data_IF_668662893853
#
_entry.id   IF_668662893853
#
_cell.length_a   1.000
_cell.length_b   1.000
_cell.length_c   1.000
_cell.angle_alpha   90.00
_cell.angle_beta   90.00
_cell.angle_gamma   90.00
#
_symmetry.space_group_name_H-M   'P 1'
#
loop_
_entity.id
_entity.type
_entity.pdbx_description
1 polymer ?
#
# COMPACT_ATOMS: atom_id res chain seq x y z
N UNK A 1 -20.42 -6.10 19.10
CA UNK A 1 -19.67 -4.98 19.77
C UNK A 1 -18.45 -5.13 19.35
N UNK A 2 -17.94 -4.68 18.35
CA UNK A 2 -16.70 -4.65 18.03
C UNK A 2 -16.37 -3.39 17.16
N UNK A 3 -15.73 -2.62 17.99
CA UNK A 3 -15.22 -1.31 17.26
C UNK A 3 -14.36 -1.41 15.59
N UNK A 4 -14.64 -2.21 15.08
CA UNK A 4 -13.42 -2.42 14.12
C UNK A 4 -14.53 -2.92 12.70
N UNK A 5 -15.83 -2.42 12.85
CA UNK A 5 -16.34 -2.13 11.84
C UNK A 5 -17.67 -0.76 12.01
N UNK A 6 -17.95 -0.60 11.54
CA UNK A 6 -19.00 0.91 11.46
C UNK A 6 -19.39 1.40 10.19
N UNK A 7 -20.78 1.89 10.62
CA UNK A 7 -21.51 2.45 9.55
C UNK A 7 -21.96 3.70 9.75
N UNK A 8 -21.88 4.61 9.02
CA UNK A 8 -21.72 6.41 9.18
C UNK A 8 -23.29 6.65 8.44
N UNK A 9 -24.11 6.89 9.01
CA UNK A 9 -25.11 7.68 8.25
C UNK A 9 -25.12 9.26 7.43
N UNK A 10 -24.91 9.40 6.42
CA UNK A 10 -24.72 10.53 6.07
C UNK A 10 -25.36 12.04 5.96
N UNK A 11 -26.68 11.49 6.27
CA UNK A 11 -27.71 13.06 6.88
C UNK A 11 -27.43 13.66 8.38
N UNK A 12 -27.27 13.07 8.89
CA UNK A 12 -26.48 13.21 10.51
C UNK A 12 -25.25 12.83 10.87
N UNK A 13 -24.62 12.48 10.07
CA UNK A 13 -22.98 11.48 10.70
C UNK A 13 -23.19 11.21 11.94
N UNK A 14 -24.23 10.38 12.20
CA UNK A 14 -24.73 9.22 13.35
C UNK A 14 -23.51 8.15 12.83
N UNK A 15 -22.84 7.43 13.46
CA UNK A 15 -22.00 5.97 13.65
C UNK A 15 -22.83 5.46 14.12
N UNK A 16 -22.90 4.26 13.71
CA UNK A 16 -23.82 2.61 14.21
C UNK A 16 -22.24 1.72 14.40
N UNK A 17 -21.97 1.82 15.52
CA UNK A 17 -20.99 0.30 15.93
C UNK A 17 -21.01 -0.75 16.78
N UNK A 18 -22.49 -1.10 16.07
CA UNK A 18 -23.25 -2.04 16.59
C UNK A 18 -24.52 -3.08 16.23
N UNK A 19 -24.17 -2.33 14.19
CA UNK A 19 -25.18 -2.94 13.44
C UNK A 19 -25.26 -4.20 13.19
N UNK A 20 -25.71 -5.00 12.46
CA UNK A 20 -26.26 -6.34 12.33
C UNK A 20 -25.43 -6.96 10.80
N UNK A 21 -25.26 -5.54 10.00
CA UNK A 21 -24.84 -5.75 8.62
C UNK A 21 -24.44 -3.89 8.31
N UNK A 22 -23.79 -3.79 7.45
CA UNK A 22 -22.94 -3.21 6.73
C UNK A 22 -23.96 -2.31 5.34
N UNK A 23 -24.17 -1.59 5.38
CA UNK A 23 -24.94 -0.98 4.23
C UNK A 23 -24.17 -0.37 2.96
N UNK A 24 -23.85 -1.08 1.81
CA UNK A 24 -23.10 -0.67 1.04
C UNK A 24 -23.69 0.05 -0.05
N UNK A 25 -24.21 1.22 -0.05
CA UNK A 25 -24.26 2.58 0.73
C UNK A 25 -25.51 3.24 0.86
N UNK A 26 -26.67 2.07 0.77
CA UNK A 26 -28.08 3.22 0.65
C UNK A 26 -29.29 1.91 1.05
N UNK A 27 -29.32 2.67 2.67
CA UNK A 27 -30.49 1.84 2.74
C UNK A 27 -31.61 3.36 2.72
N UNK A 28 -33.05 2.79 2.43
CA UNK A 28 -34.13 3.73 1.93
C UNK A 28 -33.93 4.83 1.13
N UNK A 29 -33.84 5.67 2.06
CA UNK A 29 -33.24 7.54 1.80
C UNK A 29 -31.80 7.98 2.16
N UNK A 30 -31.61 7.26 3.14
CA UNK A 30 -30.25 7.48 3.44
C UNK A 30 -28.89 7.16 3.07
N UNK A 31 -27.64 7.77 2.67
CA UNK A 31 -26.66 6.83 2.61
C UNK A 31 -25.79 6.61 3.71
N UNK A 32 -24.32 5.80 3.82
CA UNK A 32 -23.95 5.46 4.75
C UNK A 32 -22.57 5.20 4.02
N UNK A 33 -21.46 5.80 4.97
CA UNK A 33 -19.97 5.51 4.55
C UNK A 33 -19.63 4.01 5.61
N UNK A 34 -18.80 3.26 4.99
CA UNK A 34 -18.71 2.18 5.97
C UNK A 34 -17.21 2.23 6.02
N UNK A 35 -16.53 2.22 7.40
CA UNK A 35 -15.54 1.67 7.91
C UNK A 35 -15.03 0.23 8.18
N UNK A 36 -13.86 -0.19 7.94
CA UNK A 36 -13.42 -1.20 8.01
C UNK A 36 -11.85 -1.64 8.76
N UNK A 37 -11.85 -1.60 9.33
CA UNK A 37 -10.28 -2.07 10.84
C UNK A 37 -10.03 -3.32 10.83
N UNK A 38 -8.63 -3.40 10.46
CA UNK A 38 -8.14 -5.03 10.40
C UNK A 38 -7.45 -4.51 11.80
N UNK A 39 -7.16 -5.15 12.72
CA UNK A 39 -6.46 -5.16 13.93
C UNK A 39 -4.82 -5.95 13.49
N UNK A 40 -4.08 -5.76 14.16
CA UNK A 40 -2.16 -6.56 14.15
C UNK A 40 -1.85 -7.43 12.98
N UNK A 41 -2.48 -6.30 11.68
CA UNK A 41 -1.47 -6.43 10.75
C UNK A 41 0.04 -7.31 10.41
N UNK A 42 0.48 -8.05 10.35
CA UNK A 42 1.55 -8.64 10.16
C UNK A 42 1.65 -8.90 8.58
N UNK A 43 2.25 -7.50 8.34
CA UNK A 43 2.97 -6.94 7.37
C UNK A 43 4.34 -6.61 7.71
N UNK A 44 5.11 -7.23 7.20
CA UNK A 44 6.53 -6.24 7.51
C UNK A 44 6.81 -4.93 6.24
N UNK A 45 7.21 -4.29 7.06
CA UNK A 45 7.58 -2.84 6.41
C UNK A 45 8.86 -3.12 5.39
N UNK A 46 8.46 -2.27 4.07
CA UNK A 46 9.44 -2.97 2.37
C UNK A 46 8.77 -4.44 2.10
N UNK A 47 7.45 -4.70 2.44
CA UNK A 47 6.63 -5.38 2.05
C UNK A 47 6.25 -5.25 0.13
N UNK A 48 5.95 -6.09 -0.62
CA UNK A 48 5.32 -5.71 -1.90
C UNK A 48 3.97 -6.36 -2.34
N UNK A 49 3.44 -5.81 -2.20
CA UNK A 49 1.42 -6.31 -2.00
C UNK A 49 1.74 -6.52 -3.78
N UNK A 50 1.34 -7.90 -3.82
CA UNK A 50 0.82 -8.23 -5.13
C UNK A 50 -0.49 -8.79 -5.70
N UNK A 51 -1.23 -8.55 -4.82
CA UNK A 51 -2.91 -8.60 -4.50
C UNK A 51 -3.09 -8.33 -3.03
N UNK A 52 -4.24 -7.22 -3.08
CA UNK A 52 -5.33 -7.36 -1.90
C UNK A 52 -6.61 -7.01 -2.33
N UNK A 53 -7.23 -7.36 -1.43
CA UNK A 53 -9.13 -7.25 -1.77
C UNK A 53 -9.77 -7.47 -0.26
N UNK A 54 -10.86 -6.71 -0.47
CA UNK A 54 -11.61 -7.07 0.77
C UNK A 54 -12.77 -8.24 0.32
N UNK A 55 -12.73 -9.44 1.49
CA UNK A 55 -14.13 -10.28 1.09
C UNK A 55 -15.45 -9.94 1.52
N UNK A 56 -16.32 -10.25 0.96
CA UNK A 56 -17.75 -9.95 1.41
C UNK A 56 -18.67 -11.18 1.86
N UNK A 57 -19.01 -11.31 2.92
CA UNK A 57 -20.04 -12.26 2.67
C UNK A 57 -21.20 -11.19 2.86
N UNK A 58 -22.46 -11.75 2.07
CA UNK A 58 -23.86 -11.06 2.14
C UNK A 58 -24.92 -11.37 2.98
N UNK A 59 -25.95 -10.38 3.08
CA UNK A 59 -26.75 -10.56 4.34
C UNK A 59 -27.93 -11.47 3.45
N UNK A 60 -28.14 -11.24 1.90
CA UNK A 60 -29.00 -11.55 1.06
C UNK A 60 -29.01 -11.54 -0.62
N UNK A 61 -29.72 -11.20 -1.32
CA UNK A 61 -29.86 -11.14 -2.66
C UNK A 61 -29.50 -9.43 -3.40
N UNK A 62 -28.98 -9.04 -3.95
CA UNK A 62 -29.16 -7.66 -4.26
C UNK A 62 -28.19 -7.09 -5.39
N UNK A 63 -29.48 -6.84 -6.83
CA UNK A 63 -29.10 -6.97 -7.95
C UNK A 63 -29.29 -5.23 -8.23
N UNK A 64 -28.99 -4.36 -7.14
CA UNK A 64 -29.46 -2.95 -7.50
C UNK A 64 -27.63 -2.33 -8.25
N UNK A 65 -28.00 -0.92 -9.32
CA UNK A 65 -27.12 -0.67 -9.84
C UNK A 65 -26.48 -0.05 -8.79
N UNK A 66 -25.03 -0.37 -8.48
CA UNK A 66 -24.24 0.18 -7.85
C UNK A 66 -22.76 0.27 -7.90
N UNK A 67 -22.22 1.42 -7.02
CA UNK A 67 -20.74 1.88 -7.62
C UNK A 67 -20.12 2.21 -6.60
N UNK A 68 -18.81 1.56 -6.09
CA UNK A 68 -18.34 1.81 -4.99
C UNK A 68 -16.64 2.50 -4.90
N UNK A 69 -16.11 3.51 -4.03
CA UNK A 69 -14.85 3.72 -4.21
C UNK A 69 -14.75 2.94 -2.74
N UNK A 70 -13.11 2.47 -2.93
CA UNK A 70 -12.29 2.00 -1.53
C UNK A 70 -10.70 2.78 -1.64
N UNK A 71 -10.88 3.06 -0.33
CA UNK A 71 -9.55 4.01 0.21
C UNK A 71 -8.95 3.55 1.46
N UNK A 72 -8.15 3.56 1.71
CA UNK A 72 -7.00 3.16 2.73
C UNK A 72 -7.82 4.45 3.97
N UNK A 73 -7.63 4.38 5.41
CA UNK A 73 -7.12 5.62 6.40
C UNK A 73 -5.71 5.63 6.53
N UNK A 74 -5.23 7.11 6.11
CA UNK A 74 -3.85 7.38 6.23
C UNK A 74 -3.30 7.97 7.37
N UNK A 75 -3.24 6.91 8.54
CA UNK A 75 -2.53 6.80 9.79
C UNK A 75 -1.44 5.79 9.68
N UNK A 76 -0.60 6.08 10.78
CA UNK A 76 -0.24 4.48 11.19
C UNK A 76 -0.57 3.30 11.87
N UNK A 77 -1.60 3.43 12.55
CA UNK A 77 -2.10 2.67 13.45
C UNK A 77 -3.93 4.02 14.24
N UNK A 78 -4.91 3.12 12.77
CA UNK A 78 -6.33 3.63 12.74
C UNK A 78 -6.56 3.35 14.17
N UNK A 79 -7.53 3.99 14.63
CA UNK A 79 -8.03 4.25 16.02
C UNK A 79 -9.49 3.39 15.84
N UNK A 80 -10.14 2.67 16.67
CA UNK A 80 -11.48 2.07 17.07
C UNK A 80 -12.30 3.36 16.26
N UNK A 81 -13.63 2.49 15.75
CA UNK A 81 -14.79 3.30 15.71
C UNK A 81 -15.68 4.14 17.01
N UNK A 82 -15.88 5.22 16.66
CA UNK A 82 -16.53 5.20 18.02
C UNK A 82 -17.88 5.88 17.42
N UNK A 83 -18.71 6.14 18.37
CA UNK A 83 -20.15 6.62 18.26
C UNK A 83 -20.16 8.12 18.26
N UNK A 84 -19.49 8.62 17.66
CA UNK A 84 -19.09 10.26 17.52
C UNK A 84 -19.24 11.28 16.18
N UNK A 85 -20.21 11.89 16.13
CA UNK A 85 -20.66 12.01 14.80
C UNK A 85 -19.17 12.57 13.80
N UNK A 86 -19.38 12.06 12.03
CA UNK A 86 -18.60 11.98 11.46
C UNK A 86 -17.24 10.99 12.08
N UNK A 87 -17.45 10.30 13.10
CA UNK A 87 -16.21 9.64 13.34
C UNK A 87 -15.23 8.48 12.11
N UNK A 88 -16.08 7.96 10.91
CA UNK A 88 -15.31 7.77 9.45
C UNK A 88 -15.15 8.61 8.22
N UNK A 89 -16.22 9.50 7.72
CA UNK A 89 -16.17 10.39 7.03
C UNK A 89 -14.83 11.56 7.18
N UNK A 90 -14.83 12.04 8.66
CA UNK A 90 -13.46 13.17 8.48
C UNK A 90 -12.10 12.24 8.67
N UNK A 91 -11.94 11.16 8.31
CA UNK A 91 -10.87 10.75 8.72
C UNK A 91 -10.21 10.80 6.99
N UNK A 92 -8.92 10.96 7.81
CA UNK A 92 -7.82 11.45 6.49
C UNK A 92 -7.48 9.96 5.64
N UNK A 93 -7.52 9.64 3.98
CA UNK A 93 -7.77 8.90 3.49
C UNK A 93 -6.25 9.37 2.35
N UNK A 94 -6.11 7.92 2.33
CA UNK A 94 -5.01 7.59 0.99
C UNK A 94 -5.52 7.87 -0.47
N UNK A 95 -4.17 8.51 -0.99
CA UNK A 95 -4.57 9.33 -2.02
C UNK A 95 -4.80 8.04 -3.26
N UNK A 96 -4.03 6.66 -3.37
CA UNK A 96 -4.86 5.82 -3.83
C UNK A 96 -6.07 5.57 -3.27
N UNK A 97 -7.38 5.47 -4.48
CA UNK A 97 -8.27 4.89 -4.42
C UNK A 97 -8.94 3.89 -5.64
N UNK A 98 -9.41 2.87 -4.77
CA UNK A 98 -9.67 2.12 -6.12
C UNK A 98 -11.57 1.89 -6.09
N UNK A 99 -11.98 2.03 -7.57
CA UNK A 99 -13.48 2.49 -7.95
C UNK A 99 -13.73 0.64 -8.21
N UNK A 100 -14.75 0.39 -7.76
CA UNK A 100 -15.58 -0.92 -7.70
C UNK A 100 -16.71 -0.16 -8.30
N UNK A 101 -16.40 -0.17 -9.46
CA UNK A 101 -17.98 0.45 -10.85
C UNK A 101 -18.71 -0.78 -11.29
N UNK A 102 -19.69 -0.97 -11.45
CA UNK A 102 -21.03 -1.84 -11.96
C UNK A 102 -20.72 -2.93 -10.73
N UNK A 103 -20.55 -3.20 -9.73
CA UNK A 103 -20.67 -3.82 -8.64
C UNK A 103 -21.62 -5.11 -9.04
N UNK A 104 -21.17 -5.97 -9.61
CA UNK A 104 -21.51 -7.39 -9.91
C UNK A 104 -23.08 -7.59 -8.89
N UNK A 105 -24.35 -8.54 -9.32
CA UNK A 105 -25.27 -8.69 -8.63
C UNK A 105 -24.51 -9.51 -7.39
N UNK A 106 -24.90 -9.23 -6.14
CA UNK A 106 -24.96 -10.69 -5.16
C UNK A 106 -25.76 -11.74 -5.27
N UNK A 107 -26.07 -12.56 -5.51
CA UNK A 107 -27.14 -13.77 -6.38
C UNK A 107 -27.61 -14.64 -5.24
N UNK A 108 -26.49 -14.50 -4.33
CA UNK A 108 -27.14 -15.58 -3.11
C UNK A 108 -26.31 -15.37 -1.49
N UNK A 109 -27.33 -15.38 -0.75
CA UNK A 109 -27.36 -14.98 0.83
C UNK A 109 -25.98 -15.87 1.56
N UNK A 110 -25.15 -15.31 2.40
CA UNK A 110 -23.98 -16.13 2.92
C UNK A 110 -22.83 -16.40 1.35
N UNK A 111 -23.79 -15.78 0.29
CA UNK A 111 -22.71 -15.96 -1.03
C UNK A 111 -21.34 -14.81 -0.55
N UNK A 112 -20.03 -15.38 -1.29
CA UNK A 112 -18.86 -14.05 -0.75
C UNK A 112 -18.28 -13.82 -2.24
N UNK A 113 -17.99 -12.44 -2.25
CA UNK A 113 -17.82 -11.70 -3.09
C UNK A 113 -16.66 -10.58 -2.73
N UNK A 114 -15.78 -10.57 -3.52
CA UNK A 114 -14.18 -10.07 -3.14
C UNK A 114 -14.71 -8.40 -4.06
N UNK A 115 -13.61 -7.83 -3.16
CA UNK A 115 -13.41 -6.32 -4.10
C UNK A 115 -12.32 -6.99 -5.60
N UNK A 116 -12.63 -5.69 -6.07
CA UNK A 116 -11.09 -5.22 -7.03
C UNK A 116 -10.04 -5.19 -6.20
N UNK A 117 -9.11 -5.78 -6.80
CA UNK A 117 -7.30 -5.53 -6.15
C UNK A 117 -7.02 -4.03 -5.85
N UNK A 118 -6.72 -4.34 -4.24
CA UNK A 118 -6.47 -2.96 -3.88
C UNK A 118 -5.34 -2.77 -3.32
N UNK A 119 -4.39 -3.75 -3.98
CA UNK A 119 -3.05 -3.47 -3.82
C UNK A 119 -1.97 -2.12 -3.55
N UNK A 120 -2.36 -1.19 -4.12
CA UNK A 120 -1.95 0.31 -4.28
C UNK A 120 -1.99 1.14 -3.00
N UNK A 121 -3.28 0.86 -2.81
CA UNK A 121 -4.12 1.60 -1.58
C UNK A 121 -3.13 0.39 -0.34
N UNK A 122 -2.99 -0.86 -0.35
CA UNK A 122 -2.46 -1.43 0.84
C UNK A 122 -1.39 -0.71 0.63
N UNK A 123 -0.59 -0.92 -0.83
CA UNK A 123 0.88 -0.54 -0.40
C UNK A 123 1.29 1.18 -0.34
N UNK A 124 0.21 1.84 -0.47
CA UNK A 124 0.72 3.13 0.28
C UNK A 124 0.47 3.53 1.58
N UNK A 125 -0.48 2.58 2.14
CA UNK A 125 -0.58 2.43 3.88
C UNK A 125 0.46 1.68 4.53
N UNK A 126 1.51 0.90 3.63
CA UNK A 126 2.66 0.23 4.27
C UNK A 126 3.58 0.99 3.98
N UNK A 127 4.21 2.05 2.87
CA UNK A 127 4.70 2.87 2.38
C UNK A 127 5.57 3.57 3.25
N UNK A 128 4.34 4.07 4.69
CA UNK A 128 4.53 5.55 5.42
C UNK A 128 5.42 4.95 5.86
N UNK A 129 6.12 6.33 6.55
CA UNK A 129 7.88 5.96 7.26
C UNK A 129 7.71 5.54 9.06
N UNK A 130 6.39 5.38 9.39
CA UNK A 130 6.31 4.72 10.79
C UNK A 130 5.38 3.30 10.26
N UNK A 131 5.06 2.69 9.51
CA UNK A 131 4.57 1.37 9.91
C UNK A 131 5.21 0.38 10.03
N UNK A 132 4.66 -0.21 11.41
CA UNK A 132 5.43 -1.39 11.79
C UNK A 132 4.72 -2.82 11.72
N UNK A 133 5.20 -3.52 12.01
CA UNK A 133 4.67 -4.91 11.91
C UNK A 133 3.46 -5.03 13.21
N UNK A 134 2.38 -5.56 12.94
CA UNK A 134 1.36 -5.66 13.79
C UNK A 134 0.51 -3.76 14.27
N UNK A 135 1.08 -3.27 13.36
CA UNK A 135 -0.42 -1.66 13.20
C UNK A 135 -1.29 -2.52 12.75
N UNK A 136 -2.27 -1.68 12.69
CA UNK A 136 -3.85 -1.88 12.12
C UNK A 136 -3.58 -1.41 10.62
N UNK A 137 -4.76 -1.58 10.02
CA UNK A 137 -5.25 -1.32 8.57
C UNK A 137 -7.04 -1.07 8.66
N UNK A 138 -7.01 0.34 8.21
CA UNK A 138 -8.40 0.73 8.44
C UNK A 138 -9.02 0.84 6.88
N UNK A 139 -10.03 0.81 5.98
CA UNK A 139 -10.30 1.19 4.80
C UNK A 139 -11.84 1.84 5.02
N UNK A 140 -11.62 2.96 3.98
CA UNK A 140 -13.43 3.55 4.28
C UNK A 140 -13.99 3.09 2.55
N UNK A 141 -15.48 3.15 2.86
CA UNK A 141 -15.77 2.72 1.43
C UNK A 141 -16.61 3.86 1.30
N UNK A 142 -16.69 4.64 0.00
CA UNK A 142 -18.32 5.13 0.15
C UNK A 142 -18.89 5.01 -1.61
N UNK A 143 -19.82 5.25 -1.84
CA UNK A 143 -20.47 5.33 -3.22
C UNK A 143 -22.11 5.52 -3.07
N UNK A 144 -22.57 4.91 -4.26
CA UNK A 144 -24.13 4.56 -4.29
C UNK A 144 -24.51 3.17 -4.76
N UNK A 145 -25.57 3.05 -4.77
CA UNK A 145 -26.51 1.63 -4.80
C UNK A 145 -26.22 0.60 -3.53
N UNK A 146 -26.90 -0.15 -3.35
CA UNK A 146 -26.72 -1.79 -2.27
C UNK A 146 -26.17 -2.39 -2.51
N UNK A 147 -25.72 -3.08 -1.82
CA UNK A 147 -25.07 -4.07 -0.92
C UNK A 147 -25.02 -4.54 0.49
N UNK A 148 -25.40 -5.21 0.89
CA UNK A 148 -25.64 -5.14 2.80
C UNK A 148 -24.89 -6.98 2.53
N UNK A 149 -23.65 -6.67 3.61
CA UNK A 149 -22.65 -7.74 3.75
C UNK A 149 -23.34 -7.72 5.05
N UNK A 150 -22.47 -9.13 6.13
CA UNK A 150 -22.59 -9.38 7.26
C UNK A 150 -21.29 -8.73 8.45
N UNK A 151 -21.96 -8.22 9.47
CA UNK A 151 -21.08 -7.19 10.60
C UNK A 151 -20.54 -7.90 11.49
N UNK A 152 -19.14 -7.94 11.78
CA UNK A 152 -18.21 -8.73 12.93
C UNK A 152 -19.52 -8.46 13.80
N UNK A 153 -20.27 -7.57 14.27
CA UNK A 153 -21.05 -7.57 15.52
C UNK A 153 -22.18 -8.77 15.95
N UNK A 154 -22.87 -9.04 14.72
CA UNK A 154 -23.50 -10.72 14.55
C UNK A 154 -22.71 -11.97 14.37
N UNK A 155 -21.90 -11.85 13.77
CA UNK A 155 -21.12 -12.53 12.79
C UNK A 155 -19.78 -12.86 12.55
N UNK A 156 -18.94 -12.86 13.34
CA UNK A 156 -17.52 -12.65 13.52
C UNK A 156 -16.94 -13.46 12.17
N UNK A 157 -17.32 -14.58 11.81
CA UNK A 157 -16.77 -15.91 10.81
C UNK A 157 -17.36 -15.15 9.23
N UNK A 158 -18.19 -14.17 9.18
CA UNK A 158 -18.53 -14.00 8.00
C UNK A 158 -18.68 -12.15 8.00
N UNK A 159 -17.99 -11.70 8.66
CA UNK A 159 -17.62 -10.31 8.91
C UNK A 159 -16.92 -10.19 7.51
N UNK A 160 -16.61 -9.02 6.86
CA UNK A 160 -15.52 -8.37 5.76
C UNK A 160 -13.99 -8.94 5.88
N UNK A 161 -13.28 -9.90 5.30
CA UNK A 161 -12.03 -10.55 5.71
C UNK A 161 -11.23 -9.30 4.22
N UNK A 162 -10.09 -9.15 4.92
CA UNK A 162 -8.54 -8.88 4.30
C UNK A 162 -7.83 -9.68 4.04
N UNK A 163 -7.88 -10.07 2.78
CA UNK A 163 -6.73 -11.05 1.68
C UNK A 163 -5.65 -10.38 1.49
N UNK A 164 -5.11 -11.04 1.62
CA UNK A 164 -3.38 -9.97 1.25
C UNK A 164 -2.50 -11.26 0.51
N UNK A 165 -1.86 -10.53 -0.49
CA UNK A 165 -0.78 -11.78 -1.14
C UNK A 165 0.34 -10.89 -1.19
N UNK A 166 1.30 -10.89 -0.88
CA UNK A 166 2.79 -10.05 -0.59
C UNK A 166 3.91 -10.65 -0.65
N UNK A 167 5.12 -10.24 -1.07
CA UNK A 167 6.52 -11.02 -1.29
C UNK A 167 7.54 -9.95 -0.58
N UNK A 168 8.65 -10.50 0.40
CA UNK A 168 9.32 -9.65 1.51
C UNK A 168 10.77 -9.68 0.00
N UNK A 169 11.29 -9.06 0.12
CA UNK A 169 12.54 -8.87 -0.55
C UNK A 169 13.48 -9.74 0.43
N UNK A 170 14.38 -10.63 -0.41
CA UNK A 170 15.43 -11.41 0.34
C UNK A 170 16.25 -10.72 1.57
N UNK A 171 16.35 -11.12 2.52
CA UNK A 171 17.52 -10.18 3.44
C UNK A 171 18.72 -10.07 2.86
N UNK A 172 19.08 -8.99 2.70
CA UNK A 172 20.24 -8.30 2.02
C UNK A 172 21.26 -8.74 3.12
N UNK A 173 22.42 -9.71 2.26
CA UNK A 173 23.10 -10.29 3.34
C UNK A 173 24.30 -9.12 3.80
N UNK A 174 23.71 -8.76 5.09
CA UNK A 174 24.72 -7.73 5.57
C UNK A 174 26.15 -8.13 5.70
N UNK A 175 26.99 -7.27 5.07
CA UNK A 175 28.50 -7.51 5.24
C UNK A 175 28.82 -7.29 6.26
N UNK A 176 28.93 -8.76 7.19
CA UNK A 176 29.86 -8.72 7.92
C UNK A 176 31.25 -8.14 8.09
N UNK A 177 31.64 -6.82 8.61
CA UNK A 177 32.93 -6.52 8.35
C UNK A 177 33.96 -7.27 9.81
N UNK A 178 34.35 -8.21 8.59
CA UNK A 178 35.35 -9.82 9.58
C UNK A 178 36.12 -8.40 10.06
N UNK A 179 36.72 -8.45 10.85
CA UNK A 179 37.78 -7.85 11.66
C UNK A 179 39.33 -8.29 11.19
N UNK A 180 39.46 -7.28 9.77
CA UNK A 180 40.83 -7.26 9.33
C UNK A 180 42.10 -7.31 10.27
N UNK A 181 42.34 -8.47 10.60
CA UNK A 181 43.07 -8.64 11.48
C UNK A 181 44.74 -7.67 11.12
N UNK A 182 44.66 -7.08 12.20
CA UNK A 182 45.77 -5.81 12.73
C UNK A 182 46.79 -6.75 12.77
N UNK A 183 47.54 -6.76 11.51
CA UNK A 183 48.93 -6.74 11.38
C UNK A 183 49.99 -6.74 12.35
N UNK A 184 50.17 -7.29 14.19
CA UNK A 184 51.10 -6.90 15.33
C UNK A 184 51.81 -6.85 14.03
N UNK A 185 52.58 -5.16 14.33
CA UNK A 185 53.82 -5.25 14.40
C UNK A 185 54.76 -5.86 15.07
N UNK A 186 56.12 -6.96 15.00
CA UNK A 186 57.05 -7.38 15.66
C UNK A 186 57.57 -6.49 15.86
N UNK A 187 57.86 -6.26 17.08
CA UNK A 187 58.84 -5.67 17.57
C UNK A 187 60.50 -5.42 16.80
N UNK A 188 61.05 -4.26 15.89
CA UNK A 188 62.29 -4.70 15.71
C UNK A 188 63.36 -5.27 17.09
N UNK A 189 64.07 -5.76 17.04
CA UNK A 189 64.97 -6.47 17.65
C UNK A 189 66.09 -5.06 18.05
N UNK A 190 65.98 -5.41 19.40
CA UNK A 190 66.85 -3.80 19.87
C UNK A 190 68.32 -4.49 19.62
N UNK A 191 69.15 -3.38 19.53
CA UNK A 191 70.53 -4.11 19.27
C UNK A 191 71.28 -3.25 20.59
N UNK A 192 71.54 -4.47 21.43
CA UNK A 192 72.30 -4.68 22.32
C UNK A 192 73.84 -3.77 21.63
N UNK A 193 74.32 -2.87 22.49
CA UNK A 193 75.27 -2.22 22.21
C UNK A 193 76.91 -3.37 22.46
N UNK A 194 77.62 -3.80 21.83
CA UNK A 194 78.76 -4.40 21.95
C UNK A 194 80.14 -3.48 22.81
N UNK A 195 80.54 -3.83 23.85
CA UNK A 195 81.36 -2.85 24.15
C UNK A 195 82.61 -2.57 23.41
N UNK A 196 83.16 -1.46 23.96
CA UNK A 196 83.76 -0.72 23.02
C UNK A 196 85.42 -1.29 22.83
N UNK A 197 85.43 -1.55 21.44
CA UNK A 197 86.56 -2.48 21.06
C UNK A 197 87.69 -1.40 20.88
N UNK A 198 89.30 -1.84 21.51
CA UNK A 198 90.41 -0.75 21.26
C UNK A 198 90.95 -0.85 19.99
N UNK A 199 90.70 0.27 19.12
CA UNK A 199 91.65 0.78 18.39
C UNK A 199 93.33 0.91 18.74
N UNK A 200 93.69 0.77 17.17
CA UNK A 200 94.99 1.37 16.67
C UNK A 200 94.91 1.98 15.18
N UNK A 201 94.54 3.25 15.28
CA UNK A 201 95.30 4.12 14.05
C UNK A 201 95.52 3.89 12.85
N UNK A 202 94.71 4.85 12.03
CA UNK A 202 95.29 5.46 10.43
C UNK A 202 94.82 4.76 9.56
N UNK A 203 94.07 5.62 9.05
CA UNK A 203 93.81 6.06 7.29
C UNK A 203 93.03 7.56 7.45
N UNK A 204 93.50 8.33 6.36
CA UNK A 204 92.78 9.73 5.98
C UNK A 204 92.11 9.39 4.98
N UNK A 205 90.58 10.18 4.69
CA UNK A 205 90.67 11.53 4.33
C UNK A 205 89.56 12.01 3.89
N UNK A 206 89.05 13.49 3.75
CA UNK A 206 87.88 14.44 3.25
C UNK A 206 87.21 13.37 2.41
N UNK A 207 85.98 14.20 2.03
CA UNK A 207 84.81 14.99 2.65
C UNK A 207 83.13 14.93 2.20
N UNK A 208 82.23 15.77 2.50
CA UNK A 208 82.24 17.07 2.81
C UNK A 208 80.42 17.29 3.12
N UNK A 209 80.05 17.72 4.25
CA UNK A 209 78.90 18.34 4.65
C UNK A 209 78.09 19.44 3.76
N UNK A 210 76.69 18.95 3.07
CA UNK A 210 75.69 20.49 3.18
C UNK A 210 74.44 19.66 3.09
N UNK A 211 73.37 20.47 3.46
CA UNK A 211 72.00 20.39 3.93
C UNK A 211 71.21 20.92 2.95
N UNK A 212 70.02 20.79 2.86
CA UNK A 212 68.69 21.61 3.26
C UNK A 212 67.34 20.44 2.71
N UNK A 213 66.16 21.23 3.22
CA UNK A 213 65.26 20.50 3.05
C UNK A 213 63.59 21.02 1.94
N UNK A 214 63.40 20.38 1.19
CA UNK A 214 62.25 21.47 0.99
C UNK A 214 60.65 20.80 0.95
N UNK A 215 59.15 20.67 1.50
CA UNK A 215 58.04 20.13 0.87
C UNK A 215 57.60 21.44 0.05
N UNK A 216 56.39 20.69 -0.91
CA UNK A 216 55.41 21.11 -1.53
C UNK A 216 54.57 19.94 -2.77
N UNK A 217 53.71 20.33 -2.64
CA UNK A 217 52.45 19.65 -3.23
C UNK A 217 52.35 19.69 -4.41
N UNK A 218 51.30 18.69 -4.98
CA UNK A 218 50.50 18.27 -6.25
C UNK A 218 49.78 17.52 -6.12
N UNK A 219 48.27 17.78 -6.02
CA UNK A 219 47.21 16.53 -6.66
C UNK A 219 46.69 16.72 -7.84
N UNK A 220 46.57 15.57 -8.52
CA UNK A 220 46.45 15.44 -10.32
C UNK A 220 45.06 15.08 -10.18
N UNK A 221 44.11 16.18 -10.86
CA UNK A 221 42.70 16.18 -11.10
C UNK A 221 42.49 16.54 -12.55
N UNK A 222 41.74 16.16 -13.04
CA UNK A 222 41.53 16.07 -14.64
C UNK A 222 41.31 16.96 -15.59
N UNK A 223 41.75 17.25 -16.72
CA UNK A 223 40.86 17.56 -17.68
C UNK A 223 41.80 17.59 -19.33
N UNK A 224 40.54 17.05 -20.27
CA UNK A 224 41.09 17.72 -21.94
C UNK A 224 39.85 18.08 -22.64
N UNK A 225 39.71 19.35 -23.35
CA UNK A 225 38.76 19.71 -23.81
C UNK A 225 39.08 19.87 -24.85
N UNK A 226 38.26 19.51 -25.99
CA UNK A 226 37.91 20.10 -27.80
C UNK A 226 36.20 20.40 -27.99
N UNK A 227 35.69 20.86 -28.73
CA UNK A 227 36.18 22.18 -28.90
C UNK A 227 34.70 22.89 -28.93
N UNK A 228 34.46 24.58 -29.24
CA UNK A 228 33.26 25.20 -29.63
C UNK A 228 34.05 26.49 -30.86
N UNK A 229 32.87 27.22 -31.28
CA UNK A 229 31.56 27.15 -31.90
C UNK A 229 31.55 27.75 -33.13
N UNK A 230 30.59 27.90 -33.90
CA UNK A 230 29.67 29.60 -33.55
C UNK A 230 28.29 28.99 -33.40
N UNK A 231 27.78 30.82 -33.15
CA UNK A 231 26.18 30.51 -32.96
C UNK A 231 24.85 30.65 -33.66
N UNK A 232 23.99 30.48 -33.64
CA UNK A 232 22.97 31.60 -33.46
C UNK A 232 21.40 30.96 -33.18
N UNK A 233 21.23 31.40 -32.14
CA UNK A 233 19.58 32.02 -32.17
C UNK A 233 17.88 31.55 -32.66
N UNK A 234 17.65 31.11 -31.97
CA UNK A 234 15.94 31.64 -31.74
C UNK A 234 14.96 31.18 -30.51
N UNK A 235 14.18 31.71 -29.94
CA UNK A 235 13.24 30.97 -29.04
C UNK A 235 12.22 31.13 -29.84
N UNK A 236 11.13 30.10 -29.51
CA UNK A 236 9.34 31.28 -29.46
C UNK A 236 8.43 31.09 -28.72
N UNK A 237 8.73 32.05 -27.90
CA UNK A 237 7.42 32.63 -27.49
C UNK A 237 6.01 32.46 -27.64
N UNK A 238 5.06 32.01 -27.04
CA UNK A 238 3.88 32.19 -27.57
C UNK A 238 2.80 32.53 -26.76
N UNK A 239 2.30 34.03 -27.22
CA UNK A 239 1.18 34.23 -26.14
C UNK A 239 0.19 34.28 -26.58
N UNK A 240 -1.23 34.85 -26.35
CA UNK A 240 -2.48 34.50 -26.96
C UNK A 240 -2.91 35.26 -28.02
N UNK A 241 -3.85 34.46 -29.29
CA UNK A 241 -4.32 35.42 -29.90
C UNK A 241 -6.15 35.50 -29.42
N UNK A 242 -6.91 36.26 -29.04
CA UNK A 242 -8.07 36.63 -29.11
C UNK A 242 -8.95 37.19 -30.07
N UNK A 243 -9.67 35.90 -30.72
CA UNK A 243 -10.41 36.93 -32.17
C UNK A 243 -11.70 37.11 -31.70
N UNK A 244 -12.37 37.65 -31.86
CA UNK A 244 -13.83 37.90 -31.81
C UNK A 244 -14.72 38.32 -32.39
N UNK A 245 -15.44 37.48 -32.85
CA UNK A 245 -16.45 37.72 -33.71
C UNK A 245 -18.04 37.81 -33.34
N UNK A 246 -18.43 38.92 -33.83
CA UNK A 246 -19.81 39.34 -33.06
C UNK A 246 -20.70 39.19 -34.83
N UNK A 247 -21.44 38.46 -34.58
CA UNK A 247 -22.51 38.22 -35.50
C UNK A 247 -23.86 37.87 -34.40
N UNK A 248 -25.25 38.18 -35.08
CA UNK A 248 -26.36 38.28 -34.47
C UNK A 248 -27.36 37.00 -34.53
N UNK A 249 -27.93 37.02 -33.68
CA UNK A 249 -29.35 35.83 -33.34
C UNK A 249 -30.28 36.12 -34.15
N UNK A 250 -30.57 35.01 -35.81
CA UNK A 250 -32.21 34.60 -35.20
C UNK A 250 -32.54 33.53 -35.16
N UNK A 251 -33.84 33.15 -34.58
CA UNK A 251 -34.98 31.69 -34.81
C UNK A 251 -34.91 31.04 -33.84
N UNK A 252 -36.21 31.41 -32.76
CA UNK A 252 -36.84 29.90 -32.24
C UNK A 252 -37.34 29.42 -33.23
N UNK A 253 -36.65 27.93 -32.45
CA UNK A 253 -37.30 26.49 -33.37
C UNK A 253 -37.83 26.00 -31.83
N UNK A 254 -39.12 25.65 -31.97
CA UNK A 254 -39.45 24.37 -31.07
C UNK A 254 -39.09 22.68 -31.39
N UNK A 255 -38.53 22.74 -30.40
CA UNK A 255 -38.03 20.78 -30.15
C UNK A 255 -39.18 20.16 -30.13
N UNK A 256 -39.45 19.22 -30.72
CA UNK A 256 -40.41 18.06 -30.36
C UNK A 256 -40.41 17.15 -29.59
N UNK A 257 -40.43 16.79 -28.16
CA UNK A 257 -40.22 15.47 -27.65
C UNK A 257 -39.78 14.22 -27.95
N UNK A 258 -38.48 13.95 -28.11
CA UNK A 258 -37.79 12.33 -28.20
C UNK A 258 -38.70 11.36 -27.78
N UNK A 259 -39.14 10.44 -28.27
CA UNK A 259 -39.83 9.28 -27.65
C UNK A 259 -38.75 8.56 -26.68
N UNK A 260 -38.89 7.92 -25.43
CA UNK A 260 -38.12 6.95 -24.66
C UNK A 260 -38.14 6.02 -25.59
N UNK A 261 -36.82 5.44 -25.33
CA UNK A 261 -36.82 3.86 -25.82
C UNK A 261 -36.93 2.83 -24.69
N UNK A 262 -38.06 1.68 -25.63
CA UNK A 262 -39.05 0.80 -24.82
C UNK A 262 -37.79 -0.05 -24.86
N UNK A 263 -37.84 -0.84 -23.04
CA UNK A 263 -37.15 -2.03 -22.45
C UNK A 263 -37.09 -3.45 -23.25
N UNK A 264 -36.34 -4.35 -23.42
CA UNK A 264 -36.52 -5.44 -24.16
C UNK A 264 -36.94 -6.54 -23.53
N UNK A 265 -37.78 -7.91 -24.01
CA UNK A 265 -38.61 -8.69 -22.80
C UNK A 265 -37.17 -9.14 -21.74
N UNK A 266 -37.86 -9.91 -20.45
CA UNK A 266 -37.39 -10.30 -19.66
C UNK A 266 -36.89 -11.62 -20.02
N UNK A 267 -35.79 -12.34 -19.96
CA UNK A 267 -35.58 -13.96 -20.25
C UNK A 267 -35.51 -14.67 -19.00
N UNK A 268 -36.91 -15.71 -19.06
CA UNK A 268 -37.58 -16.42 -18.10
C UNK A 268 -36.64 -17.91 -18.05
N UNK A 269 -35.12 -17.63 -17.37
CA UNK A 269 -34.51 -18.60 -16.82
C UNK A 269 -35.23 -19.93 -15.96
N UNK A 270 -35.24 -20.68 -16.81
CA UNK A 270 -35.89 -22.39 -15.62
C UNK A 270 -34.12 -23.09 -15.32
N UNK A 271 -34.71 -22.95 -13.83
CA UNK A 271 -33.92 -23.56 -13.20
C UNK A 271 -33.78 -24.76 -13.26
N UNK A 272 -32.40 -25.53 -13.61
CA UNK A 272 -32.49 -26.94 -13.28
C UNK A 272 -31.68 -27.50 -12.42
N UNK A 273 -32.71 -28.55 -11.41
CA UNK A 273 -32.53 -29.10 -10.38
C UNK A 273 -30.78 -29.57 -9.84
N UNK A 274 -30.22 -29.22 -9.19
CA UNK A 274 -28.84 -29.75 -8.50
C UNK A 274 -29.06 -30.97 -7.89
N UNK A 275 -28.32 -32.40 -8.25
CA UNK A 275 -28.17 -33.44 -7.57
C UNK A 275 -27.60 -33.34 -6.35
N UNK A 276 -27.83 -33.67 -5.38
CA UNK A 276 -27.15 -34.00 -3.99
C UNK A 276 -25.99 -34.57 -4.10
N UNK A 277 -24.83 -33.93 -3.77
CA UNK A 277 -23.77 -34.13 -3.77
C UNK A 277 -22.95 -35.39 -2.13
N UNK A 278 -22.30 -36.05 -2.10
CA UNK A 278 -22.28 -36.98 -1.14
C UNK A 278 -21.04 -36.29 -0.07
N UNK A 279 -21.88 -36.54 1.20
CA UNK A 279 -20.73 -36.55 2.71
C UNK A 279 -19.40 -37.61 2.26
N UNK A 280 -18.34 -36.54 2.14
CA UNK A 280 -17.33 -37.33 2.77
C UNK A 280 -16.91 -37.80 3.91
N UNK A 281 -16.24 -39.74 4.03
CA UNK A 281 -15.81 -40.32 4.91
C UNK A 281 -14.80 -39.57 5.80
N UNK A 282 -14.40 -39.86 6.90
CA UNK A 282 -13.84 -39.81 8.40
C UNK A 282 -12.68 -40.50 8.14
N UNK A 283 -11.10 -40.21 8.23
CA UNK A 283 -10.12 -41.47 8.33
C UNK A 283 -9.31 -41.17 9.51
N UNK A 284 -8.92 -41.46 10.36
CA UNK A 284 -8.32 -40.72 11.65
C UNK A 284 -6.38 -41.04 11.62
N UNK A 285 -5.97 -39.77 12.08
CA UNK A 285 -4.29 -40.35 12.85
C UNK A 285 -3.25 -39.50 11.78
N UNK A 286 -2.93 -38.53 12.21
CA UNK A 286 -1.40 -37.91 11.92
C UNK A 286 -1.13 -36.54 12.42
N UNK A 287 -0.02 -36.92 13.12
CA UNK A 287 0.48 -35.08 13.85
C UNK A 287 0.98 -34.70 13.19
N UNK A 288 0.47 -33.36 12.65
CA UNK A 288 1.29 -32.27 12.07
C UNK A 288 0.58 -31.01 13.39
N UNK A 289 1.74 -30.30 13.83
CA UNK A 289 1.13 -29.01 14.87
C UNK A 289 0.08 -28.26 14.80
N UNK A 290 -0.86 -28.07 15.45
CA UNK A 290 -2.18 -27.67 15.60
C UNK A 290 -2.42 -26.28 15.02
N UNK A 291 -3.42 -25.94 13.80
CA UNK A 291 -3.05 -24.70 13.48
C UNK A 291 -3.86 -23.63 14.84
N UNK A 292 -3.40 -22.68 14.90
CA UNK A 292 -3.60 -21.62 15.98
C UNK A 292 -4.54 -20.86 15.15
N UNK A 293 -6.22 -21.16 15.76
CA UNK A 293 -7.15 -20.65 14.75
C UNK A 293 -6.82 -19.31 15.71
N UNK A 294 -6.62 -18.56 15.10
CA UNK A 294 -6.68 -17.25 15.74
C UNK A 294 -7.70 -16.40 14.90
N UNK A 295 -9.30 -16.35 15.86
CA UNK A 295 -10.65 -15.71 15.62
C UNK A 295 -10.09 -14.20 15.35
N UNK A 296 -9.41 -13.19 14.67
CA UNK A 296 -9.39 -11.77 14.30
C UNK A 296 -9.35 -12.12 12.74
N UNK A 297 -9.64 -11.07 12.07
CA UNK A 297 -9.72 -11.22 10.30
C UNK A 297 -8.24 -11.28 9.84
N UNK A 298 -8.21 -12.37 9.42
CA UNK A 298 -6.49 -12.86 9.15
C UNK A 298 -6.28 -12.70 7.57
N UNK A 299 -5.29 -11.94 7.45
CA UNK A 299 -4.58 -12.44 6.03
C UNK A 299 -4.14 -13.50 5.71
N UNK A 300 -5.30 -14.07 4.62
CA UNK A 300 -4.65 -15.14 3.76
C UNK A 300 -3.59 -15.25 3.26
N UNK A 301 -2.21 -15.11 3.29
CA UNK A 301 -1.27 -15.42 2.17
C UNK A 301 -1.64 -17.16 1.19
N UNK A 302 -1.89 -16.36 0.11
CA UNK A 302 -1.77 -17.53 -0.72
C UNK A 302 -0.61 -17.97 -1.16
#
# INVERSE_FOLDING_TARGET
>A
ETTDDAEERSTDGYVYIDSGDLDMTKEDKDTYTIGLRYQNVALPAGATIQRAYLQFMSTGVYDAWTNLLIQGEDVDAPLPYAQTTNNISERTRTNAAVAWDQVPPWTMENGVYPSPNLAAVVQEMIDRPNWQLGHDLAFVITGYGYRAAWSMDIYRERAPKLMIDYTTAAPTPTSTNTPVPIATSTPLPTNTSAPPATMPATAISTALSTSTPLASSTPFASSTAMATPPSSTATPTSVAATTTATLAPPATGTVAPVASPTPPPSATYTAIPLAPTATPVEQPGGSAGAPLNFYLPTIIKS
#
